data_IF_212109423838
#
_entry.id   IF_212109423838
#
_cell.length_a   1.000
_cell.length_b   1.000
_cell.length_c   1.000
_cell.angle_alpha   90.00
_cell.angle_beta   90.00
_cell.angle_gamma   90.00
#
_symmetry.space_group_name_H-M   'P 1'
#
loop_
_entity.id
_entity.type
_entity.pdbx_description
1 polymer ?
#
# COMPACT_ATOMS: atom_id res chain seq x y z
N UNK A 1 2.88 -3.04 25.53
CA UNK A 1 2.63 -1.11 25.73
C UNK A 1 3.41 -0.62 24.03
N UNK A 2 2.20 -0.33 22.93
CA UNK A 2 2.85 -0.09 22.00
C UNK A 2 3.19 1.52 22.09
N UNK A 3 4.66 1.54 21.43
CA UNK A 3 5.16 2.77 21.70
C UNK A 3 4.32 3.70 20.37
N UNK A 4 4.46 5.39 20.26
CA UNK A 4 4.19 5.76 19.78
C UNK A 4 4.59 5.90 18.27
N UNK A 5 5.68 4.61 18.68
CA UNK A 5 6.43 5.22 16.93
C UNK A 5 5.65 3.62 16.32
N UNK A 6 5.16 2.86 17.09
CA UNK A 6 5.01 1.61 16.26
C UNK A 6 3.28 1.89 15.87
N UNK A 7 2.90 3.06 15.93
CA UNK A 7 1.06 3.10 15.39
C UNK A 7 1.77 4.44 15.01
N UNK A 8 2.60 4.91 14.40
CA UNK A 8 2.77 5.97 13.60
C UNK A 8 3.60 4.95 12.01
N UNK A 9 4.24 4.10 12.75
CA UNK A 9 4.78 3.07 11.85
C UNK A 9 4.04 2.70 10.81
N UNK A 10 2.79 1.81 11.73
CA UNK A 10 1.78 1.16 11.33
C UNK A 10 1.06 1.58 10.03
N UNK A 11 1.28 3.19 9.73
CA UNK A 11 0.58 4.09 9.03
C UNK A 11 1.40 4.66 8.02
N UNK A 12 2.86 4.44 8.11
CA UNK A 12 3.80 4.47 7.10
C UNK A 12 3.84 4.06 6.19
N UNK A 13 3.42 2.58 6.10
CA UNK A 13 3.70 1.48 5.38
C UNK A 13 3.53 0.99 4.42
N UNK A 14 2.13 1.51 4.01
CA UNK A 14 1.13 1.06 2.98
C UNK A 14 1.61 1.35 1.26
N UNK A 15 2.41 -0.12 0.95
CA UNK A 15 2.43 -0.55 0.00
C UNK A 15 1.10 -0.97 -0.94
N UNK A 16 1.19 -0.71 -2.04
CA UNK A 16 0.18 -0.99 -3.11
C UNK A 16 -1.09 -2.27 -2.59
N UNK A 17 -0.64 -2.87 -1.78
CA UNK A 17 -1.78 -4.32 -1.18
C UNK A 17 -1.92 -3.74 0.53
N UNK A 18 -1.77 -2.76 1.23
CA UNK A 18 -1.79 -2.38 2.61
C UNK A 18 -3.08 -1.92 3.14
N UNK A 19 -3.55 -1.36 1.70
CA UNK A 19 -4.28 0.08 2.06
C UNK A 19 -5.43 0.44 3.26
N UNK A 20 -5.96 -0.55 3.18
CA UNK A 20 -7.39 -0.34 3.86
C UNK A 20 -7.40 -0.01 5.17
N UNK A 21 -6.54 -0.40 6.46
CA UNK A 21 -6.19 0.07 7.98
C UNK A 21 -6.24 1.76 7.81
N UNK A 22 -6.45 2.20 6.44
CA UNK A 22 -5.70 3.65 6.28
C UNK A 22 -7.05 5.10 5.60
N UNK A 23 -7.69 4.45 5.50
CA UNK A 23 -8.50 5.16 4.70
C UNK A 23 -9.35 6.42 5.39
N UNK A 24 -8.82 6.28 6.66
CA UNK A 24 -9.90 7.06 7.37
C UNK A 24 -9.23 8.46 8.18
N UNK A 25 -8.76 9.44 6.93
CA UNK A 25 -7.27 10.22 7.31
C UNK A 25 -8.62 11.07 6.93
N UNK A 26 -9.90 10.94 5.76
CA UNK A 26 -10.76 12.19 5.40
C UNK A 26 -11.64 12.68 6.89
N UNK A 27 -11.83 13.48 7.28
CA UNK A 27 -13.40 14.01 8.12
C UNK A 27 -14.30 14.03 7.51
N UNK A 28 -14.67 13.57 6.37
CA UNK A 28 -15.65 12.96 5.55
C UNK A 28 -16.02 11.18 6.22
N UNK A 29 -14.86 10.48 6.14
CA UNK A 29 -15.33 9.51 6.51
C UNK A 29 -15.59 9.29 8.26
N UNK A 30 -15.12 10.02 8.54
CA UNK A 30 -15.66 9.59 10.24
C UNK A 30 -17.21 10.24 10.19
N UNK A 31 -18.15 10.35 9.87
CA UNK A 31 -19.67 10.62 9.97
C UNK A 31 -19.85 8.93 9.78
N UNK A 32 -20.60 8.72 10.84
CA UNK A 32 -21.47 7.38 10.79
C UNK A 32 -22.43 7.69 9.56
N UNK A 33 -22.51 8.68 8.89
CA UNK A 33 -23.85 8.87 7.47
C UNK A 33 -23.29 8.86 5.95
N UNK A 34 -21.72 8.22 6.34
CA UNK A 34 -20.85 8.50 5.21
C UNK A 34 -21.72 7.65 3.82
N UNK A 35 -22.09 6.47 4.21
CA UNK A 35 -23.08 5.84 2.85
C UNK A 35 -23.84 6.82 2.07
N UNK A 36 -23.89 7.80 2.84
CA UNK A 36 -25.44 8.42 2.25
C UNK A 36 -25.45 9.48 0.80
N UNK A 37 -24.12 9.98 1.00
CA UNK A 37 -23.14 11.20 0.58
C UNK A 37 -22.68 10.94 -0.73
N UNK A 38 -22.43 9.09 -1.30
CA UNK A 38 -21.49 8.91 -2.82
C UNK A 38 -23.01 8.52 -3.14
N UNK A 39 -23.77 8.64 -3.41
CA UNK A 39 -24.33 8.37 -4.33
C UNK A 39 -25.51 6.88 -3.93
N UNK A 40 -26.80 6.36 -4.63
CA UNK A 40 -27.37 5.37 -3.89
C UNK A 40 -27.27 4.02 -4.59
N UNK A 41 -25.90 3.57 -3.31
CA UNK A 41 -25.80 2.40 -3.36
C UNK A 41 -27.43 1.70 -3.07
N UNK A 42 -27.87 0.52 -4.06
CA UNK A 42 -29.18 -0.13 -3.88
C UNK A 42 -28.59 -0.73 -2.97
N UNK A 43 -29.30 -0.41 -1.83
CA UNK A 43 -28.85 -0.99 0.16
C UNK A 43 -29.15 -2.71 -0.24
N UNK A 44 -29.55 -3.90 -1.43
CA UNK A 44 -29.61 -4.90 -1.11
C UNK A 44 -28.36 -5.93 -1.78
N UNK A 45 -27.36 -5.14 -2.17
CA UNK A 45 -26.34 -5.81 -2.26
C UNK A 45 -25.04 -5.59 -1.41
N UNK A 46 -25.37 -4.60 -0.49
CA UNK A 46 -24.32 -4.26 0.81
C UNK A 46 -24.85 -5.17 1.78
N UNK A 47 -25.85 -5.65 1.78
CA UNK A 47 -26.96 -6.20 2.74
C UNK A 47 -27.10 -7.89 1.90
N UNK A 48 -26.62 -8.85 2.39
CA UNK A 48 -26.74 -10.21 1.95
C UNK A 48 -26.80 -11.50 2.98
N UNK A 49 -27.18 -12.54 2.17
CA UNK A 49 -27.17 -13.71 2.91
C UNK A 49 -26.03 -14.32 3.99
N UNK A 50 -25.04 -13.72 3.23
CA UNK A 50 -23.63 -14.50 3.87
C UNK A 50 -22.63 -13.11 4.42
N UNK A 51 -22.90 -11.86 3.24
CA UNK A 51 -22.04 -10.76 3.87
C UNK A 51 -22.78 -9.37 4.21
N UNK A 52 -22.68 -8.57 5.25
CA UNK A 52 -23.53 -7.14 5.50
C UNK A 52 -22.09 -6.27 5.49
N UNK A 53 -22.31 -5.57 4.67
CA UNK A 53 -20.72 -4.69 4.19
C UNK A 53 -21.07 -3.55 5.08
N UNK A 54 -22.45 -3.27 5.35
CA UNK A 54 -22.71 -1.97 6.77
C UNK A 54 -22.23 -2.33 8.01
N UNK A 55 -21.95 -3.66 8.44
CA UNK A 55 -20.97 -3.97 9.58
C UNK A 55 -19.49 -3.93 9.77
N UNK A 56 -18.83 -3.62 10.72
CA UNK A 56 -17.27 -4.06 10.82
C UNK A 56 -17.38 -5.91 10.51
N UNK A 57 -17.90 -6.79 10.83
CA UNK A 57 -17.49 -7.86 10.68
C UNK A 57 -17.76 -8.37 9.18
N UNK A 58 -18.83 -7.94 8.33
CA UNK A 58 -18.55 -7.98 7.21
C UNK A 58 -17.28 -7.38 6.30
N UNK A 59 -17.42 -6.18 6.13
CA UNK A 59 -16.23 -5.37 6.34
C UNK A 59 -14.84 -6.69 6.16
N UNK A 60 -14.52 -7.09 7.71
CA UNK A 60 -13.51 -7.64 7.99
C UNK A 60 -13.23 -9.12 7.13
N UNK A 61 -14.01 -9.92 6.91
CA UNK A 61 -14.48 -11.07 5.89
C UNK A 61 -14.43 -10.63 4.82
N UNK A 62 -15.15 -9.27 3.82
CA UNK A 62 -14.62 -9.19 2.61
C UNK A 62 -13.07 -8.70 2.11
N UNK A 63 -12.69 -7.61 3.21
CA UNK A 63 -11.22 -7.43 3.13
C UNK A 63 -10.58 -8.40 3.06
N UNK A 64 -10.52 -9.34 3.98
CA UNK A 64 -9.55 -10.48 4.39
C UNK A 64 -9.47 -11.14 3.18
N UNK A 65 -10.70 -11.76 2.42
CA UNK A 65 -10.55 -11.84 0.89
C UNK A 65 -9.90 -11.58 -0.11
N UNK A 66 -9.98 -10.39 -0.10
CA UNK A 66 -9.19 -9.52 -1.17
C UNK A 66 -7.72 -8.92 -0.85
N UNK A 67 -7.21 -9.72 0.41
CA UNK A 67 -6.37 -9.35 0.74
C UNK A 67 -5.33 -10.48 0.79
N UNK A 68 -6.22 -11.62 0.97
CA UNK A 68 -5.57 -13.01 1.26
C UNK A 68 -6.62 -14.09 0.88
N UNK A 69 -6.09 -15.48 1.48
CA UNK A 69 -7.65 -16.34 1.24
C UNK A 69 -7.76 -16.63 2.89
N UNK A 70 -9.22 -17.20 3.06
CA UNK A 70 -9.45 -17.47 4.12
C UNK A 70 -9.61 -18.98 4.43
N UNK A 71 -9.07 -19.48 3.37
CA UNK A 71 -8.40 -21.39 3.53
C UNK A 71 -7.25 -20.81 4.18
N UNK A 72 -6.78 -20.99 5.35
CA UNK A 72 -5.80 -20.33 6.05
C UNK A 72 -4.94 -21.22 5.79
N UNK A 73 -3.97 -20.51 5.82
CA UNK A 73 -2.10 -21.00 5.34
C UNK A 73 -2.16 -21.01 3.93
N UNK A 74 -2.71 -20.76 3.00
CA UNK A 74 -3.13 -20.74 1.70
C UNK A 74 -2.30 -19.17 1.22
N UNK A 75 -1.37 -19.42 0.16
CA UNK A 75 -0.99 -17.98 -0.43
C UNK A 75 -2.36 -17.28 -1.20
N UNK A 76 -1.49 -16.45 -1.07
CA UNK A 76 -2.50 -15.25 -2.55
C UNK A 76 -1.33 -14.42 -3.25
N UNK A 77 -1.18 -14.18 -3.71
CA UNK A 77 -0.69 -12.89 -5.12
C UNK A 77 -1.81 -11.78 -5.17
N UNK A 78 -0.82 -11.02 -5.01
CA UNK A 78 -1.72 -9.62 -5.12
C UNK A 78 -0.57 -8.71 -5.58
N UNK A 79 -0.72 -8.26 -7.48
CA UNK A 79 0.21 -7.52 -8.20
C UNK A 79 -0.31 -6.28 -8.44
N UNK A 80 1.10 -5.26 -9.14
CA UNK A 80 0.90 -3.94 -9.17
C UNK A 80 1.76 -3.53 -10.40
N UNK A 81 1.33 -3.01 -11.17
CA UNK A 81 2.24 -2.44 -12.53
C UNK A 81 2.07 -1.22 -13.01
N UNK A 82 2.46 -0.20 -13.78
CA UNK A 82 2.56 0.89 -14.12
C UNK A 82 3.57 2.32 -13.99
N UNK A 83 3.60 2.87 -13.77
CA UNK A 83 4.94 3.83 -14.08
C UNK A 83 4.53 4.91 -12.91
N UNK A 84 5.79 5.27 -12.63
CA UNK A 84 6.17 6.56 -11.86
C UNK A 84 6.71 8.13 -12.23
N UNK A 85 6.43 9.08 -12.72
CA UNK A 85 6.37 10.13 -13.03
C UNK A 85 6.77 11.12 -12.24
N UNK A 86 7.32 12.09 -12.53
CA UNK A 86 8.02 13.38 -12.14
C UNK A 86 6.66 14.75 -12.37
N UNK A 87 6.26 15.03 -11.18
CA UNK A 87 5.12 16.35 -10.92
C UNK A 87 6.33 17.05 -10.18
N UNK A 88 6.54 18.12 -11.47
CA UNK A 88 7.41 19.64 -11.25
C UNK A 88 6.78 21.36 -11.63
N UNK A 89 6.88 22.31 -10.84
CA UNK A 89 6.37 23.15 -10.81
C UNK A 89 6.30 23.95 -11.99
N UNK A 90 5.47 24.20 -13.01
CA UNK A 90 5.51 24.62 -14.48
C UNK A 90 6.15 23.91 -15.28
N UNK A 91 6.52 22.47 -15.33
CA UNK A 91 7.00 21.19 -16.08
C UNK A 91 5.15 20.59 -16.61
N UNK A 92 6.07 19.87 -17.38
CA UNK A 92 5.21 19.01 -18.48
C UNK A 92 5.23 17.66 -17.09
N UNK A 93 4.61 16.87 -16.81
CA UNK A 93 4.13 15.26 -16.73
C UNK A 93 5.04 14.58 -17.82
N UNK A 94 6.05 13.71 -16.77
CA UNK A 94 7.47 12.67 -17.43
C UNK A 94 7.67 11.93 -16.63
N UNK A 95 7.30 10.96 -17.64
CA UNK A 95 7.59 9.47 -16.73
C UNK A 95 8.97 9.11 -17.28
N UNK A 96 9.13 8.90 -15.95
CA UNK A 96 10.88 8.40 -14.94
C UNK A 96 11.24 7.03 -15.43
N UNK A 97 10.17 6.38 -14.66
CA UNK A 97 10.10 4.74 -14.89
C UNK A 97 9.24 4.31 -14.74
N UNK A 98 9.10 2.62 -15.38
CA UNK A 98 8.50 1.88 -14.96
C UNK A 98 8.00 1.33 -13.30
N UNK A 99 6.99 0.66 -12.82
CA UNK A 99 7.24 0.15 -11.65
C UNK A 99 6.21 -1.19 -11.43
N UNK A 100 6.76 -2.54 -11.31
CA UNK A 100 5.71 -3.61 -11.07
C UNK A 100 6.28 -4.33 -9.68
N UNK A 101 5.49 -5.18 -9.47
CA UNK A 101 5.73 -5.52 -7.91
C UNK A 101 4.88 -6.68 -7.81
N UNK A 102 4.81 -7.16 -6.63
CA UNK A 102 3.72 -8.20 -6.18
C UNK A 102 4.12 -8.07 -4.46
N UNK A 103 3.06 -8.50 -3.96
CA UNK A 103 3.03 -9.52 -2.66
C UNK A 103 2.60 -10.54 -2.33
N UNK A 104 3.19 -11.38 -1.68
CA UNK A 104 3.10 -12.81 -1.48
C UNK A 104 2.40 -12.70 0.59
N UNK A 105 0.66 -12.96 0.28
CA UNK A 105 -0.07 -13.18 1.44
C UNK A 105 -0.17 -14.48 1.95
N UNK A 106 -0.12 -14.88 3.35
CA UNK A 106 -0.89 -15.74 3.88
C UNK A 106 -1.94 -15.12 5.18
N UNK A 107 -3.07 -15.65 5.46
CA UNK A 107 -3.63 -15.17 6.50
C UNK A 107 -3.85 -16.02 7.54
N UNK A 108 -3.70 -15.61 9.18
CA UNK A 108 -4.24 -16.64 10.38
C UNK A 108 -5.06 -16.33 10.67
N UNK A 109 -6.08 -16.70 11.39
CA UNK A 109 -7.01 -16.73 12.34
C UNK A 109 -6.95 -16.54 13.67
N UNK A 110 -6.92 -15.70 14.58
CA UNK A 110 -6.46 -15.39 15.79
C UNK A 110 -7.87 -15.07 16.53
N UNK A 111 -8.03 -16.00 17.72
CA UNK A 111 -8.98 -16.75 19.17
C UNK A 111 -9.87 -15.05 18.92
N UNK A 112 -9.37 -14.38 18.93
CA UNK A 112 -10.19 -13.06 19.45
C UNK A 112 -10.66 -12.76 18.15
N UNK A 113 -10.73 -13.67 16.95
CA UNK A 113 -11.11 -13.26 15.97
C UNK A 113 -11.22 -12.12 14.93
N UNK A 114 -9.67 -11.54 14.86
CA UNK A 114 -9.20 -10.84 14.30
C UNK A 114 -8.40 -11.62 13.52
N UNK A 115 -7.84 -11.45 12.24
CA UNK A 115 -6.66 -11.76 11.33
C UNK A 115 -5.82 -11.32 10.75
N UNK A 116 -4.51 -11.70 11.22
CA UNK A 116 -3.47 -11.17 11.00
C UNK A 116 -3.01 -11.60 9.29
N UNK A 117 -2.79 -10.35 9.12
CA UNK A 117 -2.61 -10.69 7.75
C UNK A 117 -0.25 -10.83 7.29
N UNK A 118 -0.51 -11.97 7.05
CA UNK A 118 1.62 -11.96 6.99
C UNK A 118 2.06 -11.88 5.68
N UNK A 119 2.77 -10.85 5.18
CA UNK A 119 3.01 -10.98 4.07
C UNK A 119 4.82 -10.82 3.51
N UNK A 120 5.12 -10.46 2.34
CA UNK A 120 6.20 -9.79 1.77
C UNK A 120 6.08 -9.26 0.65
N UNK A 121 6.46 -8.33 0.32
CA UNK A 121 6.64 -7.17 -0.91
C UNK A 121 7.51 -6.85 -1.29
N UNK A 122 7.32 -6.82 -2.86
CA UNK A 122 8.92 -6.59 -3.69
C UNK A 122 8.32 -5.62 -4.85
N UNK A 123 8.99 -4.92 -4.99
CA UNK A 123 8.52 -3.55 -6.23
C UNK A 123 9.49 -2.92 -7.09
N UNK A 124 9.93 -3.35 -8.07
CA UNK A 124 10.74 -2.86 -8.94
C UNK A 124 10.70 -2.07 -9.87
N UNK A 125 11.87 -1.10 -9.86
CA UNK A 125 11.82 0.08 -11.31
C UNK A 125 12.50 -0.27 -12.52
N UNK A 126 12.01 -0.62 -13.48
CA UNK A 126 12.21 -0.49 -14.87
C UNK A 126 12.51 0.43 -15.89
N UNK A 127 13.49 0.06 -17.08
CA UNK A 127 13.82 0.70 -17.62
C UNK A 127 12.48 1.23 -18.48
N UNK A 128 12.26 2.54 -19.03
CA UNK A 128 10.73 2.69 -19.75
C UNK A 128 10.59 1.83 -21.53
N UNK A 129 11.62 2.08 -21.60
CA UNK A 129 12.16 1.39 -23.10
C UNK A 129 12.13 -0.03 -23.52
N UNK A 130 13.08 -0.46 -23.05
CA UNK A 130 13.98 -2.12 -22.55
C UNK A 130 13.03 -3.17 -21.76
N UNK A 131 12.03 -2.14 -20.57
CA UNK A 131 11.39 -2.80 -19.60
C UNK A 131 12.69 -3.60 -18.71
N UNK A 132 13.72 -3.85 -18.68
CA UNK A 132 14.74 -4.25 -18.06
C UNK A 132 14.61 -3.73 -16.55
N UNK A 133 15.26 -4.18 -15.00
CA UNK A 133 15.26 -3.83 -14.08
C UNK A 133 16.01 -3.01 -13.93
N UNK A 134 16.29 -1.85 -13.42
CA UNK A 134 17.15 -0.46 -13.01
C UNK A 134 17.83 -0.79 -12.20
N UNK A 135 19.84 -1.01 -12.43
CA UNK A 135 20.50 -1.10 -11.60
C UNK A 135 20.80 0.16 -10.76
N UNK A 136 20.88 0.82 -11.49
CA UNK A 136 21.62 2.65 -11.81
C UNK A 136 20.22 3.05 -12.72
N UNK A 137 19.93 4.07 -12.19
CA UNK A 137 18.91 5.65 -12.76
C UNK A 137 20.15 6.79 -13.32
N UNK A 138 19.91 7.41 -14.08
CA UNK A 138 20.78 8.82 -14.82
C UNK A 138 19.47 9.81 -13.82
N UNK A 139 19.60 10.15 -13.04
CA UNK A 139 18.90 11.54 -12.69
C UNK A 139 19.54 12.86 -13.84
N UNK A 140 18.21 13.19 -14.26
CA UNK A 140 18.55 14.36 -15.25
C UNK A 140 18.09 15.77 -14.89
N UNK A 141 17.90 15.48 -13.49
CA UNK A 141 17.84 17.33 -12.45
C UNK A 141 18.82 17.25 -11.68
N UNK A 142 19.50 16.48 -11.61
CA UNK A 142 20.52 16.97 -10.84
C UNK A 142 21.89 16.27 -11.57
N UNK A 143 21.71 15.60 -12.63
CA UNK A 143 22.93 14.85 -13.79
C UNK A 143 23.84 14.13 -13.06
N UNK A 144 23.80 13.32 -12.11
CA UNK A 144 23.91 12.34 -11.56
C UNK A 144 23.46 11.08 -11.53
N UNK A 145 24.49 10.02 -11.75
CA UNK A 145 23.96 8.15 -11.75
C UNK A 145 23.87 7.98 -10.44
N UNK A 146 22.93 7.36 -9.90
CA UNK A 146 22.76 6.69 -8.81
C UNK A 146 22.21 5.13 -8.60
N UNK A 147 22.41 4.83 -7.66
CA UNK A 147 22.08 3.36 -7.78
C UNK A 147 20.59 3.08 -7.10
N UNK A 148 19.47 2.24 -7.97
CA UNK A 148 18.32 2.08 -7.84
C UNK A 148 18.29 1.45 -6.53
N UNK A 149 17.35 2.00 -5.51
CA UNK A 149 16.95 1.03 -4.34
C UNK A 149 15.64 0.80 -4.73
N UNK A 150 15.46 -0.70 -4.61
CA UNK A 150 14.04 -0.76 -5.00
C UNK A 150 13.26 -1.18 -3.90
N UNK A 151 11.54 -1.84 -3.54
CA UNK A 151 11.06 -1.70 -2.83
C UNK A 151 10.89 -3.37 -2.50
N UNK A 152 11.83 -3.91 -0.97
CA UNK A 152 11.21 -4.62 -0.40
C UNK A 152 11.19 -4.77 0.84
N UNK A 153 10.22 -4.82 1.26
CA UNK A 153 9.30 -4.77 2.52
C UNK A 153 9.08 -6.78 2.97
N UNK A 154 9.66 -7.49 3.85
CA UNK A 154 10.44 -8.14 4.27
C UNK A 154 10.35 -8.03 5.97
N UNK A 155 9.08 -8.35 6.93
CA UNK A 155 7.95 -8.29 6.61
C UNK A 155 6.85 -7.16 6.77
N UNK A 156 5.47 -7.56 5.71
CA UNK A 156 4.45 -6.05 5.46
C UNK A 156 3.53 -6.80 6.49
N UNK A 157 3.51 -6.80 7.36
CA UNK A 157 2.46 -7.44 8.38
C UNK A 157 1.02 -6.44 8.90
N UNK A 158 0.05 -6.74 9.27
CA UNK A 158 -0.57 -6.06 9.74
C UNK A 158 -1.86 -7.14 9.92
N UNK A 159 -2.92 -6.41 11.10
CA UNK A 159 -4.01 -7.11 11.72
C UNK A 159 -5.26 -6.62 11.20
N UNK A 160 -6.37 -7.37 10.59
CA UNK A 160 -7.60 -7.08 9.56
C UNK A 160 -8.36 -7.29 11.30
N UNK A 161 -9.02 -6.42 11.47
CA UNK A 161 -10.12 -6.68 12.41
C UNK A 161 -11.40 -5.78 12.53
N UNK A 162 -12.48 -6.25 13.33
CA UNK A 162 -13.86 -5.53 12.98
C UNK A 162 -13.79 -3.91 13.39
N UNK A 163 -13.19 -3.69 14.36
CA UNK A 163 -12.93 -2.33 14.88
C UNK A 163 -11.05 -1.35 14.79
N UNK A 164 -11.09 -0.50 14.15
CA UNK A 164 -9.86 -0.33 13.75
C UNK A 164 -9.49 0.99 14.62
N UNK A 165 -8.24 2.18 15.29
CA UNK A 165 -8.55 2.92 15.34
C UNK A 165 -8.03 3.71 14.53
N UNK A 166 -8.76 4.83 15.26
CA UNK A 166 -8.81 6.30 14.43
C UNK A 166 -7.24 6.33 14.18
N UNK A 167 -7.14 7.38 12.71
CA UNK A 167 -5.36 8.17 12.63
C UNK A 167 -5.77 9.06 13.27
N UNK A 168 -4.55 9.36 13.84
CA UNK A 168 -4.05 10.35 14.42
C UNK A 168 -4.89 12.32 13.48
N UNK A 169 -5.32 12.60 14.06
CA UNK A 169 -6.09 13.87 13.65
C UNK A 169 -5.88 14.84 14.70
N UNK A 170 -6.21 16.49 13.96
CA UNK A 170 -6.09 17.48 14.75
C UNK A 170 -7.00 17.06 16.57
N UNK A 171 -8.19 16.49 16.39
CA UNK A 171 -8.59 16.48 17.44
C UNK A 171 -8.26 15.00 18.52
N UNK A 172 -7.34 14.15 18.30
CA UNK A 172 -6.66 13.07 18.81
C UNK A 172 -5.39 12.54 18.58
N UNK A 173 -4.53 13.76 18.50
CA UNK A 173 -2.99 13.19 17.88
C UNK A 173 -2.27 13.19 19.94
N UNK A 174 -3.15 13.94 20.44
CA UNK A 174 -2.27 13.52 21.82
C UNK A 174 -3.17 12.61 22.75
N UNK A 175 -4.38 11.75 22.07
CA UNK A 175 -4.93 10.46 23.01
C UNK A 175 -3.60 9.78 22.93
N UNK A 176 -3.80 9.15 24.27
CA UNK A 176 -3.01 8.00 24.53
C UNK A 176 -3.45 6.29 23.86
N UNK A 177 -5.00 6.40 23.90
CA UNK A 177 -5.69 5.71 22.95
C UNK A 177 -7.06 6.34 21.97
N UNK A 178 -6.40 5.84 20.88
CA UNK A 178 -6.94 6.64 20.03
C UNK A 178 -8.61 5.81 20.06
N UNK A 179 -9.38 6.47 19.63
CA UNK A 179 -10.66 5.73 19.45
C UNK A 179 -10.78 4.55 18.45
N UNK A 180 -11.25 3.86 18.78
CA UNK A 180 -12.00 2.95 17.98
C UNK A 180 -13.10 2.45 17.47
N UNK A 181 -13.63 2.48 15.74
CA UNK A 181 -14.61 2.35 15.03
C UNK A 181 -14.52 1.49 13.98
N UNK A 182 -15.81 1.13 14.40
CA UNK A 182 -16.16 -0.24 12.83
C UNK A 182 -15.54 0.26 11.98
N UNK A 183 -15.03 -0.98 10.96
CA UNK A 183 -13.93 -0.95 10.25
C UNK A 183 -15.52 -1.29 8.74
N UNK A 184 -15.45 0.01 8.29
CA UNK A 184 -16.64 -0.04 7.31
C UNK A 184 -15.64 0.77 5.84
N UNK A 185 -15.82 0.32 4.91
CA UNK A 185 -15.23 0.75 3.84
C UNK A 185 -16.33 1.29 2.61
N UNK A 186 -15.92 2.23 1.67
CA UNK A 186 -17.35 2.73 1.23
C UNK A 186 -17.12 2.39 -0.22
N UNK A 187 -18.32 0.81 -0.15
CA UNK A 187 -18.22 -0.08 -1.05
C UNK A 187 -19.44 0.81 -1.82
N UNK A 188 -19.53 0.74 -3.23
CA UNK A 188 -20.84 1.10 -4.04
C UNK A 188 -21.03 -0.28 -5.19
N UNK A 189 -22.24 -0.33 -5.04
CA UNK A 189 -22.27 -0.98 -6.24
C UNK A 189 -23.47 -0.60 -7.78
N UNK A 190 -22.58 -1.16 -8.90
CA UNK A 190 -22.93 -0.79 -10.00
C UNK A 190 -23.20 -2.26 -10.60
N UNK A 191 -24.53 -2.60 -10.47
CA UNK A 191 -25.09 -3.79 -11.74
C UNK A 191 -24.14 -5.22 -10.67
N UNK A 192 -23.69 -5.76 -11.51
CA UNK A 192 -22.97 -7.37 -10.90
C UNK A 192 -21.45 -6.80 -10.35
N UNK A 193 -21.08 -5.50 -10.10
CA UNK A 193 -19.86 -5.01 -9.55
C UNK A 193 -19.90 -4.50 -8.24
N UNK A 194 -18.98 -4.91 -7.72
CA UNK A 194 -19.01 -4.15 -6.19
C UNK A 194 -17.45 -3.30 -6.51
N UNK A 195 -17.96 -1.86 -6.14
CA UNK A 195 -16.14 -0.93 -6.20
C UNK A 195 -16.31 -0.15 -4.79
N UNK A 196 -14.78 -0.28 -4.13
CA UNK A 196 -14.41 0.40 -3.35
C UNK A 196 -13.39 0.99 -3.46
N UNK A 197 -13.26 2.67 -3.10
CA UNK A 197 -12.52 3.16 -3.26
C UNK A 197 -11.92 3.78 -1.79
N UNK A 198 -10.34 3.35 -1.91
CA UNK A 198 -9.73 4.28 -0.61
C UNK A 198 -8.92 5.27 -0.63
N UNK A 199 -9.26 6.38 0.47
CA UNK A 199 -8.18 7.59 -0.24
C UNK A 199 -7.27 7.43 1.09
N UNK A 200 -5.99 7.27 1.23
CA UNK A 200 -5.22 7.52 2.34
C UNK A 200 -4.30 9.01 2.13
N UNK A 201 -4.16 9.56 2.87
CA UNK A 201 -3.41 11.25 3.43
C UNK A 201 -3.03 11.44 4.24
N UNK A 202 -2.14 11.41 4.77
CA UNK A 202 -0.57 11.22 5.70
C UNK A 202 0.30 12.38 5.32
N UNK A 203 0.51 12.74 6.56
CA UNK A 203 1.78 13.10 7.13
C UNK A 203 2.45 12.74 8.36
N UNK A 204 3.49 11.98 8.63
CA UNK A 204 4.42 11.57 9.77
C UNK A 204 5.95 12.08 9.43
N UNK A 205 6.49 11.79 10.94
CA UNK A 205 8.09 12.10 11.14
C UNK A 205 8.83 10.85 10.06
N UNK A 206 9.43 12.24 9.26
CA UNK A 206 10.32 11.62 8.58
C UNK A 206 11.45 11.05 8.88
N UNK A 207 11.42 9.57 8.72
CA UNK A 207 12.82 8.67 9.20
C UNK A 207 14.26 9.15 9.21
N UNK A 208 14.14 9.34 7.57
CA UNK A 208 15.31 9.89 7.23
C UNK A 208 15.76 11.81 7.53
N UNK A 209 15.98 11.78 8.33
CA UNK A 209 16.15 13.20 9.42
C UNK A 209 17.14 13.98 8.23
N UNK A 210 17.04 15.38 7.83
CA UNK A 210 17.62 15.84 7.07
C UNK A 210 18.75 16.68 7.62
N UNK A 211 18.97 16.21 8.65
CA UNK A 211 20.93 16.10 9.52
C UNK A 211 21.48 15.15 8.85
N UNK A 212 21.08 13.93 8.67
CA UNK A 212 21.38 12.84 8.83
C UNK A 212 21.53 12.50 7.40
N UNK A 213 20.60 12.95 6.48
CA UNK A 213 20.39 12.46 5.35
C UNK A 213 20.04 13.40 4.31
N UNK A 214 20.60 14.42 4.50
CA UNK A 214 20.35 15.88 3.28
C UNK A 214 20.14 15.59 1.98
N UNK A 215 20.68 14.54 1.62
CA UNK A 215 20.69 14.38 -0.26
C UNK A 215 19.35 13.35 -0.52
N UNK A 216 18.58 12.72 0.69
CA UNK A 216 17.21 11.83 0.53
C UNK A 216 16.03 12.36 1.06
N UNK A 217 16.63 13.09 2.32
CA UNK A 217 15.34 13.34 2.75
C UNK A 217 14.62 14.68 1.78
N UNK A 218 13.40 14.21 2.19
CA UNK A 218 11.85 15.32 1.48
C UNK A 218 12.09 16.33 2.67
N UNK A 219 12.33 16.67 4.36
CA UNK A 219 12.10 17.27 4.98
C UNK A 219 11.87 16.60 6.40
N UNK A 220 11.56 17.34 7.26
CA UNK A 220 11.32 16.75 8.87
C UNK A 220 9.78 15.77 8.62
N UNK A 221 9.12 16.25 7.79
CA UNK A 221 7.45 15.31 7.55
C UNK A 221 7.57 14.85 6.80
N UNK A 222 7.42 13.81 6.09
CA UNK A 222 6.81 12.91 5.06
C UNK A 222 4.86 13.00 4.48
N UNK A 223 5.21 13.84 3.18
CA UNK A 223 3.51 13.72 2.76
C UNK A 223 3.01 12.50 2.19
N UNK A 224 2.42 11.66 2.58
CA UNK A 224 1.81 10.80 1.25
C UNK A 224 0.90 10.52 0.80
N UNK A 225 -0.01 10.67 -0.30
CA UNK A 225 -1.79 10.35 -0.38
C UNK A 225 -1.37 9.09 -1.75
N UNK A 226 -2.36 8.29 -0.88
CA UNK A 226 -2.83 6.97 -2.30
C UNK A 226 -4.73 7.39 -2.03
N UNK A 227 -4.33 6.51 -3.66
CA UNK A 227 -6.17 6.05 -3.79
C UNK A 227 -5.87 4.94 -3.92
N UNK A 228 -6.48 3.84 -3.54
CA UNK A 228 -7.11 2.71 -4.28
C UNK A 228 -8.20 2.13 -4.83
N UNK A 229 -8.34 1.95 -5.72
CA UNK A 229 -10.09 1.55 -6.28
C UNK A 229 -10.04 -0.10 -6.80
N UNK A 230 -11.06 -0.62 -5.88
CA UNK A 230 -10.84 -2.33 -5.92
C UNK A 230 -12.04 -2.51 -6.63
N UNK A 231 -12.57 -3.17 -7.68
CA UNK A 231 -13.47 -3.83 -8.55
C UNK A 231 -14.12 -5.11 -8.09
N UNK A 232 -14.59 -5.69 -7.64
CA UNK A 232 -15.08 -7.24 -7.43
C UNK A 232 -16.36 -7.77 -7.58
N UNK A 233 -16.94 -8.86 -8.32
CA UNK A 233 -18.05 -9.49 -8.31
C UNK A 233 -19.06 -9.56 -7.22
N UNK A 234 -19.52 -8.75 -7.18
CA UNK A 234 -21.00 -8.70 -6.12
C UNK A 234 -21.72 -10.20 -5.83
N UNK A 235 -21.88 -11.26 -6.72
CA UNK A 235 -22.21 -12.59 -6.36
C UNK A 235 -20.71 -13.46 -5.43
N UNK A 236 -19.91 -13.07 -6.22
CA UNK A 236 -18.81 -14.01 -5.02
C UNK A 236 -18.72 -13.55 -3.79
N UNK A 237 -18.61 -12.02 -3.52
CA UNK A 237 -18.92 -11.42 -1.88
C UNK A 237 -19.66 -12.22 -1.57
N UNK A 238 -21.04 -12.19 -1.94
CA UNK A 238 -21.99 -13.16 -1.18
C UNK A 238 -21.52 -15.04 -1.22
N UNK A 239 -20.69 -15.21 -1.70
CA UNK A 239 -20.61 -16.76 -1.91
C UNK A 239 -19.58 -16.93 -0.79
N UNK A 240 -20.13 -18.29 0.14
CA UNK A 240 -19.42 -18.38 1.49
C UNK A 240 -17.96 -19.36 0.93
N UNK A 241 -18.30 -19.69 -0.57
CA UNK A 241 -17.74 -21.31 -0.88
C UNK A 241 -16.13 -20.47 -1.62
N UNK A 242 -16.17 -19.02 -1.68
CA UNK A 242 -15.70 -17.62 -2.57
C UNK A 242 -14.18 -17.71 -1.01
N UNK A 243 -13.06 -18.40 -1.08
CA UNK A 243 -12.77 -17.85 0.40
C UNK A 243 -10.98 -16.93 -0.07
N UNK A 244 -11.57 -16.65 -1.61
CA UNK A 244 -10.52 -15.57 -1.70
C UNK A 244 -11.42 -14.81 -3.03
N UNK A 245 -11.25 -13.07 -3.11
CA UNK A 245 -11.48 -12.86 -3.91
C UNK A 245 -10.60 -12.52 -5.03
N UNK A 246 -10.83 -12.50 -6.29
CA UNK A 246 -10.40 -11.84 -7.55
C UNK A 246 -10.79 -10.51 -7.64
N UNK A 247 -9.61 -9.96 -7.69
CA UNK A 247 -9.72 -8.15 -8.11
C UNK A 247 -9.21 -7.62 -9.47
N UNK A 248 -9.45 -6.71 -9.99
CA UNK A 248 -8.88 -5.39 -10.54
C UNK A 248 -9.40 -3.85 -10.02
N UNK A 249 -8.27 -3.43 -10.07
CA UNK A 249 -8.10 -2.23 -9.81
C UNK A 249 -6.85 -0.99 -9.82
N UNK A 250 -6.75 0.09 -9.37
CA UNK A 250 -5.92 0.99 -9.67
C UNK A 250 -5.19 1.32 -8.33
N UNK A 251 -4.17 1.95 -8.74
CA UNK A 251 -3.71 2.11 -7.25
C UNK A 251 -2.55 3.42 -8.05
N UNK A 252 -2.62 4.75 -7.16
CA UNK A 252 -2.30 5.97 -7.54
C UNK A 252 -1.31 6.49 -6.14
N UNK A 253 -0.27 6.87 -6.33
CA UNK A 253 0.88 7.25 -5.01
C UNK A 253 1.21 8.94 -5.60
N UNK A 254 0.71 9.45 -4.53
CA UNK A 254 1.47 10.86 -4.63
C UNK A 254 2.71 10.80 -3.05
N UNK A 255 4.04 11.20 -3.34
CA UNK A 255 5.17 11.06 -2.83
C UNK A 255 5.94 11.69 -2.80
N UNK A 256 7.05 12.38 -1.42
CA UNK A 256 8.19 13.47 -2.27
C UNK A 256 9.03 11.98 -3.17
N UNK A 257 10.19 13.03 -3.37
CA UNK A 257 11.55 12.52 -4.42
C UNK A 257 11.81 10.72 -3.78
N UNK A 258 11.73 10.08 -4.38
CA UNK A 258 12.75 8.61 -4.04
C UNK A 258 14.22 8.67 -2.94
N UNK A 259 14.60 8.55 -2.05
CA UNK A 259 15.45 8.93 -1.29
C UNK A 259 16.32 8.62 -2.23
N UNK A 260 16.99 7.68 -3.06
CA UNK A 260 17.83 7.25 -3.85
C UNK A 260 17.82 8.07 -5.32
N UNK A 261 17.15 9.20 -5.38
CA UNK A 261 17.17 9.71 -6.56
C UNK A 261 18.10 11.10 -5.88
N UNK A 262 18.28 11.08 -5.05
CA UNK A 262 19.13 12.09 -4.08
C UNK A 262 18.68 13.60 -4.28
N UNK A 263 17.18 13.77 -4.66
CA UNK A 263 16.74 15.41 -4.51
C UNK A 263 16.35 16.00 -3.25
N UNK A 264 16.41 15.05 -2.06
CA UNK A 264 16.26 16.13 -1.19
C UNK A 264 15.28 16.95 -1.27
N UNK A 265 15.17 18.45 -0.99
CA UNK A 265 13.90 19.56 -0.75
C UNK A 265 13.80 19.84 -2.23
N UNK A 266 14.12 19.66 -3.32
CA UNK A 266 14.20 20.05 -4.49
C UNK A 266 12.48 20.17 -5.09
N UNK A 267 11.95 21.42 -5.33
CA UNK A 267 10.47 21.50 -5.71
C UNK A 267 10.26 20.15 -6.78
N UNK A 268 9.05 19.68 -5.95
CA UNK A 268 8.40 18.52 -6.93
C UNK A 268 7.90 17.16 -6.36
N UNK A 269 7.96 16.44 -6.68
CA UNK A 269 7.29 14.96 -6.16
C UNK A 269 7.08 14.27 -7.34
N UNK A 270 7.11 12.64 -6.97
CA UNK A 270 6.81 11.32 -7.81
C UNK A 270 4.98 11.62 -7.59
N UNK A 271 4.40 10.77 -9.29
CA UNK A 271 3.43 10.00 -8.77
C UNK A 271 3.43 8.49 -9.48
N UNK A 272 2.89 7.83 -8.65
CA UNK A 272 2.68 6.66 -9.21
C UNK A 272 1.40 6.15 -9.68
N UNK A 273 1.20 5.98 -10.85
CA UNK A 273 -0.09 5.21 -11.29
C UNK A 273 0.07 4.03 -11.96
N UNK A 274 -0.60 2.69 -11.11
CA UNK A 274 -0.50 1.50 -11.72
C UNK A 274 -1.52 0.95 -11.57
N UNK A 275 -2.17 -0.12 -12.32
CA UNK A 275 -3.23 -1.14 -12.41
C UNK A 275 -2.72 -2.21 -11.58
N UNK A 276 -3.67 -2.48 -10.72
CA UNK A 276 -3.57 -3.63 -9.26
C UNK A 276 -4.39 -4.49 -10.01
N UNK A 277 -3.94 -6.27 -9.32
CA UNK A 277 -5.46 -7.26 -9.21
C UNK A 277 -4.33 -8.22 -8.67
N UNK A 278 -5.47 -9.07 -8.59
CA UNK A 278 -5.16 -10.60 -7.79
C UNK A 278 -5.79 -11.97 -8.73
N UNK A 279 -5.44 -13.05 -8.58
CA UNK A 279 -6.33 -14.06 -9.20
C UNK A 279 -5.90 -14.69 -10.19
N UNK A 280 -4.93 -13.90 -10.94
CA UNK A 280 -4.24 -14.14 -12.05
C UNK A 280 -2.56 -14.93 -11.55
N UNK A 281 -2.17 -15.91 -12.14
CA UNK A 281 -0.76 -15.93 -11.84
C UNK A 281 0.24 -15.13 -12.42
N UNK A 282 1.60 -15.12 -11.82
CA UNK A 282 2.40 -13.84 -11.33
C UNK A 282 3.17 -13.88 -13.06
N UNK A 283 3.17 -14.79 -13.39
CA UNK A 283 3.75 -15.41 -15.15
C UNK A 283 2.63 -14.70 -16.03
N UNK A 284 1.45 -14.83 -15.58
CA UNK A 284 0.35 -13.87 -16.43
C UNK A 284 0.20 -12.35 -16.45
N UNK A 285 0.89 -11.87 -15.45
CA UNK A 285 0.71 -10.61 -15.52
C UNK A 285 2.18 -10.05 -15.31
N UNK A 286 2.99 -9.95 -14.82
CA UNK A 286 4.50 -9.72 -14.45
C UNK A 286 5.68 -9.92 -15.52
N UNK A 287 5.77 -8.83 -16.24
CA UNK A 287 7.16 -8.67 -17.27
C UNK A 287 7.80 -9.93 -16.63
N UNK A 288 8.67 -10.64 -17.99
CA UNK A 288 9.51 -11.66 -17.52
C UNK A 288 10.60 -11.47 -16.67
N UNK A 289 11.29 -10.29 -17.23
CA UNK A 289 12.19 -9.45 -16.47
C UNK A 289 12.70 -9.04 -14.95
N UNK A 290 11.37 -8.71 -14.75
CA UNK A 290 10.73 -8.70 -13.55
C UNK A 290 11.11 -10.08 -12.62
N UNK A 291 10.29 -10.92 -13.17
CA UNK A 291 10.36 -12.35 -12.29
C UNK A 291 11.94 -13.19 -11.90
N UNK A 292 12.63 -12.80 -13.46
CA UNK A 292 13.98 -13.47 -13.59
C UNK A 292 14.60 -12.50 -12.17
N UNK A 293 14.75 -11.34 -12.25
CA UNK A 293 15.61 -10.74 -11.33
C UNK A 293 15.07 -10.55 -9.83
N UNK A 294 13.50 -11.23 -9.40
CA UNK A 294 13.38 -11.91 -8.21
C UNK A 294 13.52 -12.75 -7.88
N UNK A 295 13.64 -13.70 -8.68
CA UNK A 295 14.11 -15.39 -8.76
C UNK A 295 15.91 -15.31 -8.17
N UNK A 296 16.15 -14.67 -9.00
CA UNK A 296 17.58 -14.39 -8.58
C UNK A 296 17.99 -13.64 -7.12
N UNK A 297 17.51 -12.58 -7.08
CA UNK A 297 18.04 -11.57 -5.96
C UNK A 297 16.65 -11.25 -4.83
N UNK A 298 16.18 -11.68 -4.94
CA UNK A 298 14.80 -11.98 -3.60
C UNK A 298 13.93 -13.28 -3.89
N UNK A 299 14.32 -14.62 -3.68
CA UNK A 299 13.48 -15.44 -4.07
C UNK A 299 12.33 -15.98 -3.36
N UNK A 300 12.86 -15.39 -1.57
CA UNK A 300 11.87 -15.59 -0.96
C UNK A 300 10.88 -14.56 -0.75
N UNK A 301 10.60 -14.13 -1.46
CA UNK A 301 9.22 -13.17 -1.93
C UNK A 301 8.17 -13.89 -2.75
N UNK A 302 8.36 -14.99 -3.57
CA UNK A 302 7.64 -15.57 -3.78
C UNK A 302 6.49 -16.58 -3.02
N UNK A 303 7.37 -16.85 -1.41
CA UNK A 303 6.77 -16.89 -0.47
C UNK A 303 6.14 -15.88 0.70
N UNK A 304 5.04 -16.07 1.09
CA UNK A 304 5.02 -15.57 2.65
C UNK A 304 5.54 -16.21 3.80
N UNK A 305 6.11 -14.82 4.78
CA UNK A 305 6.60 -15.46 6.10
C UNK A 305 6.48 -16.83 6.50
N UNK A 306 7.14 -17.38 6.93
CA UNK A 306 6.49 -18.82 7.89
C UNK A 306 5.46 -18.52 9.04
N UNK A 307 5.98 -17.32 9.40
CA UNK A 307 4.98 -16.80 11.16
C UNK A 307 5.04 -15.41 10.87
N UNK A 308 4.52 -14.97 11.72
CA UNK A 308 4.08 -13.63 12.07
C UNK A 308 5.29 -13.46 12.93
N UNK A 309 5.94 -12.06 12.76
CA UNK A 309 7.05 -10.71 12.99
C UNK A 309 6.35 -9.77 13.75
N UNK A 310 6.30 -9.22 15.04
CA UNK A 310 5.70 -8.06 15.47
C UNK A 310 6.32 -6.23 14.72
N UNK A 311 6.84 -6.40 13.70
CA UNK A 311 7.69 -5.46 13.28
C UNK A 311 7.61 -5.32 11.74
N UNK A 312 6.48 -4.80 11.23
CA UNK A 312 6.72 -4.09 9.92
C UNK A 312 7.03 -2.42 10.21
N UNK A 313 7.86 -2.44 9.11
CA UNK A 313 8.97 -0.84 8.59
C UNK A 313 8.56 -0.52 7.58
N UNK A 314 8.34 0.83 7.57
CA UNK A 314 8.34 1.71 6.53
C UNK A 314 9.18 1.29 4.91
N UNK A 315 9.06 1.58 3.91
CA UNK A 315 10.20 1.67 2.81
C UNK A 315 10.96 2.40 3.25
N UNK A 316 10.67 4.13 3.87
CA UNK A 316 11.80 5.22 4.74
C UNK A 316 12.37 4.18 6.07
N UNK A 317 11.94 3.42 6.79
CA UNK A 317 12.45 3.03 7.44
C UNK A 317 13.46 1.81 7.31
N UNK A 318 13.14 0.91 6.19
CA UNK A 318 14.08 -0.03 5.02
C UNK A 318 15.18 1.12 4.79
N UNK A 319 14.49 1.67 4.16
CA UNK A 319 15.86 2.47 3.59
C UNK A 319 17.01 2.84 4.65
N UNK A 320 16.28 3.49 5.89
CA UNK A 320 17.30 4.21 6.71
C UNK A 320 18.25 2.83 7.30
N UNK A 321 17.76 2.02 7.59
CA UNK A 321 18.16 0.98 7.89
C UNK A 321 19.35 -0.11 7.15
N UNK A 322 18.80 -0.14 5.71
CA UNK A 322 19.63 -1.15 4.99
C UNK A 322 20.98 0.25 4.12
N UNK A 323 20.46 1.22 3.87
CA UNK A 323 21.55 2.75 3.09
C UNK A 323 22.41 2.98 4.25
N UNK A 324 22.96 3.88 3.49
CA UNK A 324 23.78 5.11 4.28
C UNK A 324 23.78 6.43 3.22
N UNK A 325 23.68 7.59 3.88
CA UNK A 325 23.57 8.81 3.36
C UNK A 325 24.50 8.97 2.56
N UNK A 326 24.27 9.49 1.38
CA UNK A 326 25.07 9.81 -0.29
C UNK A 326 26.10 10.54 0.34
N UNK A 327 26.89 10.86 -0.21
CA UNK A 327 28.06 11.59 -0.16
C UNK A 327 27.75 12.90 -0.11
N UNK A 328 28.24 13.85 -0.14
CA UNK A 328 28.05 15.62 -0.27
C UNK A 328 28.17 15.75 -1.40
N UNK A 329 27.40 16.45 -2.33
CA UNK A 329 27.97 17.12 -3.74
C UNK A 329 28.96 17.30 -3.67
N UNK A 330 29.86 17.22 -4.22
CA UNK A 330 30.44 18.04 -4.91
C UNK A 330 30.96 19.53 -5.00
N UNK A 331 31.69 20.34 -4.64
CA UNK A 331 31.68 21.75 -5.06
C UNK A 331 31.75 22.22 -6.41
#
# INVERSE_FOLDING_TARGET
MHSRRQFVSSFATVGAAGAAALAMGSPRLARADAPAALGRASGKALEGPYVDLRTGKGNQNVYARLQGDLDFGKEKHGWYKGFVSSVRPGKKLEDLFGFEGFSTVKLEQMPDGSIRRILREVGLYTDLKSGEVLEEWYNPYNAERVPVVHVANDPFNYVIEEYFPLPPTFGNLNAEKPPRVPFILPWQQRGSRLDMEIHIHLIYPNALKPEQWPRESSGKFVTVSEFFAHHVNAADVQNPKVTKLPYHGVWNRVTPWLPWMLMGQAPGHCQYACFMGSGESLEEVMSRQVLDHVEKNYPTYFKAPDKWSDVSLSSLENYAREQKPAPPKPK
#
